data_IF_301277493693
#
_entry.id   IF_301277493693
#
_cell.length_a   1.000
_cell.length_b   1.000
_cell.length_c   1.000
_cell.angle_alpha   90.00
_cell.angle_beta   90.00
_cell.angle_gamma   90.00
#
_symmetry.space_group_name_H-M   'P 1'
#
loop_
_entity.id
_entity.type
_entity.pdbx_description
1 polymer ?
#
# COMPACT_ATOMS: atom_id res chain seq x y z
N UNK A 1 -35.98 21.27 -9.04
CA UNK A 1 -35.00 21.02 -9.65
C UNK A 1 -34.08 21.60 -9.46
N UNK A 2 -33.62 20.53 -8.40
CA UNK A 2 -32.47 19.20 -8.72
C UNK A 2 -30.84 20.34 -8.00
N UNK A 3 -30.24 20.11 -6.90
CA UNK A 3 -29.99 19.09 -6.19
C UNK A 3 -28.00 19.21 -6.95
N UNK A 4 -27.45 19.41 -6.22
CA UNK A 4 -25.71 19.26 -5.56
C UNK A 4 -25.98 18.99 -4.21
N UNK A 5 -26.68 18.13 -3.57
CA UNK A 5 -25.90 17.27 -2.74
C UNK A 5 -24.74 16.21 -3.87
N UNK A 6 -23.62 16.36 -2.88
CA UNK A 6 -22.56 15.24 -2.83
C UNK A 6 -21.34 15.61 -2.79
N UNK A 7 -20.81 14.71 -2.22
CA UNK A 7 -20.30 14.20 -0.80
C UNK A 7 -19.15 14.44 0.08
N UNK A 8 -19.18 15.15 1.15
CA UNK A 8 -17.74 14.99 1.83
C UNK A 8 -17.66 13.12 1.80
N UNK A 9 -16.39 12.47 0.71
CA UNK A 9 -16.12 11.41 1.31
C UNK A 9 -15.24 11.03 1.76
N UNK A 10 -15.03 11.16 2.72
CA UNK A 10 -14.36 10.67 4.41
C UNK A 10 -14.34 9.04 4.22
N UNK A 11 -13.33 8.47 2.86
CA UNK A 11 -13.19 7.03 3.10
C UNK A 11 -11.95 7.02 3.88
N UNK A 12 -12.09 6.86 5.06
CA UNK A 12 -10.93 6.55 5.93
C UNK A 12 -10.90 4.70 5.98
N UNK A 13 -10.59 4.57 4.95
CA UNK A 13 -9.41 3.18 4.74
C UNK A 13 -8.19 3.14 4.39
N UNK A 14 -7.68 2.82 5.12
CA UNK A 14 -6.01 3.05 5.52
C UNK A 14 -5.32 2.77 4.69
N UNK A 15 -5.43 3.39 3.19
CA UNK A 15 -4.61 3.59 2.37
C UNK A 15 -3.87 4.55 1.13
N UNK A 16 -4.69 5.76 2.10
CA UNK A 16 -4.02 7.16 1.83
C UNK A 16 -4.45 7.87 0.62
N UNK A 17 -5.28 9.16 1.21
CA UNK A 17 -5.82 10.34 0.43
C UNK A 17 -4.63 10.66 -0.97
N UNK A 18 -3.59 10.00 -1.26
CA UNK A 18 -2.71 10.74 -2.24
C UNK A 18 -2.88 11.40 -3.31
N UNK A 19 -3.21 10.04 -4.09
CA UNK A 19 -3.58 10.49 -5.51
C UNK A 19 -4.57 9.82 -6.25
N UNK A 20 -5.15 9.95 -6.85
CA UNK A 20 -6.31 9.05 -7.74
C UNK A 20 -5.85 8.06 -8.43
N UNK A 21 -4.27 8.11 -9.09
CA UNK A 21 -3.80 7.21 -9.98
C UNK A 21 -3.31 5.65 -8.57
N UNK A 22 -2.92 6.51 -7.74
CA UNK A 22 -2.71 5.54 -6.84
C UNK A 22 -3.94 4.81 -6.12
N UNK A 23 -4.73 5.44 -6.03
CA UNK A 23 -6.38 5.19 -5.60
C UNK A 23 -6.85 4.08 -6.10
N UNK A 24 -6.92 4.21 -7.51
CA UNK A 24 -6.95 3.44 -8.55
C UNK A 24 -6.39 2.34 -8.68
N UNK A 25 -5.03 1.82 -8.58
CA UNK A 25 -4.06 1.08 -8.24
C UNK A 25 -4.70 -0.04 -7.59
N UNK A 26 -4.67 0.65 -6.70
CA UNK A 26 -4.92 -0.07 -5.48
C UNK A 26 -6.27 -0.62 -5.30
N UNK A 27 -7.27 0.05 -6.21
CA UNK A 27 -8.87 -0.72 -5.95
C UNK A 27 -8.99 -1.67 -7.20
N UNK A 28 -7.71 -1.80 -7.94
CA UNK A 28 -8.11 -2.91 -9.36
C UNK A 28 -8.74 -4.23 -8.93
N UNK A 29 -9.57 -4.58 -9.48
CA UNK A 29 -9.61 -6.71 -9.10
C UNK A 29 -9.60 -7.23 -9.87
N UNK A 30 -8.93 -6.85 -11.33
CA UNK A 30 -8.23 -8.06 -12.86
C UNK A 30 -7.55 -8.51 -12.57
N UNK A 31 -6.47 -7.95 -11.28
CA UNK A 31 -5.05 -8.82 -11.04
C UNK A 31 -4.69 -8.38 -9.85
N UNK A 32 -3.62 -8.86 -9.09
CA UNK A 32 -3.60 -8.87 -8.16
C UNK A 32 -2.87 -7.40 -7.74
N UNK A 33 -2.84 -6.16 -7.09
CA UNK A 33 -2.11 -5.31 -6.96
C UNK A 33 -0.55 -5.40 -7.01
N UNK A 34 0.23 -4.85 -7.62
CA UNK A 34 1.77 -4.82 -7.41
C UNK A 34 2.21 -3.53 -5.63
N UNK A 35 1.44 -2.85 -5.64
CA UNK A 35 1.11 -2.22 -4.54
C UNK A 35 0.38 -2.29 -3.49
N UNK A 36 0.43 -2.65 -2.43
CA UNK A 36 -0.13 -3.43 -1.45
C UNK A 36 -0.22 -2.78 0.39
N UNK A 37 -1.09 -2.86 1.23
CA UNK A 37 -0.87 -2.70 2.71
C UNK A 37 -1.01 -3.82 2.73
N UNK A 38 0.18 -4.18 3.96
CA UNK A 38 0.15 -5.46 4.46
C UNK A 38 -0.10 -5.19 5.79
N UNK A 39 -0.56 -6.66 6.75
CA UNK A 39 -0.83 -6.31 7.86
C UNK A 39 -0.49 -5.37 8.90
N UNK A 40 0.64 -5.00 8.77
CA UNK A 40 1.70 -4.02 9.74
C UNK A 40 0.81 -2.67 9.63
N UNK A 41 0.17 -2.22 8.21
CA UNK A 41 -0.05 -0.81 7.90
C UNK A 41 0.94 -0.32 7.05
N UNK A 42 1.90 -1.02 6.52
CA UNK A 42 3.07 -0.71 5.63
C UNK A 42 2.65 -0.54 4.19
N UNK A 43 2.29 0.31 3.43
CA UNK A 43 2.48 0.18 2.14
C UNK A 43 4.01 -0.56 1.11
N UNK A 44 3.52 -1.50 0.84
CA UNK A 44 4.87 -2.11 0.01
C UNK A 44 4.53 -2.34 -1.53
N UNK A 45 5.51 -2.62 -1.83
CA UNK A 45 5.44 -2.80 -3.43
C UNK A 45 6.33 -3.74 -4.08
N UNK A 46 5.65 -4.66 -4.64
CA UNK A 46 6.36 -5.71 -5.34
C UNK A 46 7.44 -5.45 -6.84
N UNK A 47 8.74 -5.92 -6.19
CA UNK A 47 10.40 -5.27 -7.08
C UNK A 47 10.25 -6.57 -7.55
N UNK A 48 10.03 -7.95 -7.26
CA UNK A 48 10.91 -8.51 -8.25
C UNK A 48 10.11 -10.11 -7.28
N UNK A 49 10.78 -11.77 -7.91
CA UNK A 49 10.87 -12.38 -7.93
C UNK A 49 12.32 -13.26 -7.41
N UNK A 50 12.20 -14.00 -6.40
CA UNK A 50 13.67 -14.55 -6.43
C UNK A 50 13.26 -16.49 -6.26
N UNK A 51 14.10 -17.05 -6.57
CA UNK A 51 13.88 -18.46 -6.81
C UNK A 51 13.62 -18.96 -4.96
N UNK A 52 12.88 -19.88 -5.17
CA UNK A 52 12.47 -20.59 -3.71
C UNK A 52 12.82 -21.70 -3.64
N UNK A 53 12.90 -22.95 -2.36
CA UNK A 53 13.04 -24.22 -2.59
C UNK A 53 11.87 -24.84 -2.94
N UNK A 54 10.53 -24.35 -3.05
CA UNK A 54 9.42 -24.42 -3.64
C UNK A 54 9.32 -24.66 -5.17
N UNK A 55 8.30 -25.06 -5.61
CA UNK A 55 7.81 -24.71 -6.92
C UNK A 55 7.66 -23.11 -7.21
N UNK A 56 6.85 -22.31 -6.61
CA UNK A 56 6.34 -21.27 -6.44
C UNK A 56 7.94 -20.30 -6.13
N UNK A 57 7.68 -19.03 -6.74
CA UNK A 57 9.18 -17.99 -6.27
C UNK A 57 8.60 -17.41 -5.56
N UNK A 58 9.46 -17.14 -4.55
CA UNK A 58 9.02 -16.06 -3.34
C UNK A 58 8.66 -14.38 -4.11
N UNK A 59 7.81 -13.73 -3.72
CA UNK A 59 7.82 -12.36 -4.03
C UNK A 59 8.86 -11.33 -3.00
N UNK A 60 9.21 -10.30 -3.92
CA UNK A 60 10.30 -9.43 -2.76
C UNK A 60 9.52 -8.21 -3.17
N UNK A 61 9.25 -8.01 -1.67
CA UNK A 61 7.95 -6.95 -1.40
C UNK A 61 9.17 -5.75 -1.02
N UNK A 62 9.36 -4.14 -0.67
CA UNK A 62 9.75 -2.94 -0.85
C UNK A 62 8.97 -1.91 -0.13
N UNK A 63 9.40 -1.49 1.24
CA UNK A 63 8.55 -0.27 1.57
C UNK A 63 8.45 0.64 0.43
N UNK A 64 7.25 1.37 0.41
CA UNK A 64 6.80 2.42 -0.52
C UNK A 64 7.29 3.98 0.36
N UNK A 65 8.10 4.63 0.57
CA UNK A 65 7.99 6.10 0.91
C UNK A 65 7.40 7.08 0.47
N UNK A 66 7.97 7.03 -0.87
CA UNK A 66 7.04 7.92 -1.51
C UNK A 66 6.35 7.38 -2.76
N UNK A 67 5.05 8.06 -2.90
CA UNK A 67 3.64 7.55 -4.22
C UNK A 67 4.64 7.49 -5.39
N UNK A 68 4.81 6.36 -5.97
CA UNK A 68 5.38 6.07 -7.25
C UNK A 68 4.91 7.30 -8.57
N UNK A 69 3.79 7.63 -8.59
CA UNK A 69 2.96 8.47 -9.55
C UNK A 69 3.38 10.28 -9.18
N UNK A 70 2.64 10.85 -7.88
CA UNK A 70 2.82 12.15 -7.24
C UNK A 70 3.89 12.74 -6.41
N UNK A 71 4.79 11.46 -5.74
CA UNK A 71 6.13 11.78 -5.47
C UNK A 71 5.71 12.58 -3.64
N UNK A 72 4.53 12.39 -3.81
CA UNK A 72 4.11 12.74 -2.06
C UNK A 72 4.84 11.64 -1.19
N UNK A 73 5.37 12.27 -0.25
CA UNK A 73 5.81 11.29 0.90
C UNK A 73 4.41 10.60 1.72
N UNK A 74 4.40 9.22 1.91
CA UNK A 74 3.50 8.03 2.01
C UNK A 74 3.84 7.67 3.38
N UNK A 75 5.39 7.30 3.57
CA UNK A 75 5.22 7.05 5.18
C UNK A 75 7.05 7.20 5.36
N UNK A 76 7.10 7.45 6.26
CA UNK A 76 9.14 7.64 6.68
C UNK A 76 9.50 6.26 7.13
N UNK A 77 10.80 6.58 7.40
CA UNK A 77 11.70 5.06 7.86
C UNK A 77 11.12 4.82 9.14
N UNK A 78 10.96 5.74 10.02
CA UNK A 78 10.80 5.89 11.32
C UNK A 78 9.31 5.22 11.47
N UNK A 79 8.48 5.50 10.96
CA UNK A 79 7.06 4.90 10.59
C UNK A 79 7.15 3.35 10.31
N UNK A 80 7.97 2.91 9.22
CA UNK A 80 7.92 1.79 8.82
C UNK A 80 8.84 0.48 9.88
N UNK A 81 10.18 1.17 10.35
CA UNK A 81 10.48 0.60 11.56
C UNK A 81 9.28 0.80 12.63
N UNK A 82 9.12 1.39 13.53
CA UNK A 82 8.10 1.30 14.47
C UNK A 82 6.58 0.12 14.06
N UNK A 83 6.37 0.20 13.07
CA UNK A 83 5.08 -0.75 12.16
C UNK A 83 5.85 -1.88 12.53
N UNK A 84 7.19 -2.06 11.77
CA UNK A 84 7.89 -3.62 11.70
C UNK A 84 7.99 -4.11 12.99
N UNK A 85 8.97 -3.75 13.99
CA UNK A 85 8.83 -4.18 14.79
C UNK A 85 7.74 -4.02 16.25
N UNK A 86 6.77 -3.72 15.91
CA UNK A 86 5.26 -3.82 16.59
C UNK A 86 4.40 -5.21 16.50
N UNK A 87 5.20 -6.14 14.91
CA UNK A 87 4.83 -7.06 14.54
C UNK A 87 5.79 -8.29 14.90
N UNK A 88 6.86 -7.66 15.48
CA UNK A 88 8.05 -8.96 15.65
C UNK A 88 8.13 -9.10 17.13
N UNK A 89 7.43 -8.28 17.72
CA UNK A 89 7.36 -8.73 19.70
C UNK A 89 6.07 -9.92 19.84
N UNK A 90 4.97 -10.00 18.80
CA UNK A 90 4.32 -11.66 18.90
C UNK A 90 5.05 -13.09 18.45
N UNK A 91 6.04 -13.04 19.29
CA UNK A 91 6.68 -14.71 19.07
C UNK A 91 6.44 -15.71 20.51
#
# INVERSE_FOLDING_TARGET
MSIDTSEEGNDDSGFGSCCEELQEVMSGEDFDPLITLAEDGILYMSVGLIDGDSDDPGMVDHPVFFCPFCGTQLQTAEEVQAKSDELGDEE
#
